data_IF_206880423722
#
_entry.id   IF_206880423722
#
_cell.length_a   1.000
_cell.length_b   1.000
_cell.length_c   1.000
_cell.angle_alpha   90.00
_cell.angle_beta   90.00
_cell.angle_gamma   90.00
#
_symmetry.space_group_name_H-M   'P 1'
#
loop_
_entity.id
_entity.type
_entity.pdbx_description
1 polymer ?
#
# COMPACT_ATOMS: atom_id res chain seq x y z
N UNK A 1 20.23 17.40 -14.22
CA UNK A 1 19.19 16.95 -13.74
C UNK A 1 19.65 17.66 -12.31
N UNK A 2 18.91 17.90 -11.48
CA UNK A 2 18.72 18.14 -10.03
C UNK A 2 17.72 16.40 -9.49
N UNK A 3 18.41 16.33 -8.44
CA UNK A 3 17.94 14.78 -7.55
C UNK A 3 16.53 15.15 -7.40
N UNK A 4 15.49 15.03 -7.72
CA UNK A 4 14.11 15.14 -6.93
C UNK A 4 14.32 14.74 -5.32
N UNK A 5 13.56 15.15 -4.46
CA UNK A 5 13.45 14.76 -3.55
C UNK A 5 11.84 14.45 -2.78
N UNK A 6 11.59 13.46 -3.16
CA UNK A 6 10.35 11.98 -3.04
C UNK A 6 10.35 12.67 -1.08
N UNK A 7 11.40 12.32 -0.42
CA UNK A 7 11.32 12.07 1.11
C UNK A 7 10.35 12.69 2.13
N UNK A 8 9.61 13.47 1.69
CA UNK A 8 8.21 13.95 2.13
C UNK A 8 7.45 12.50 2.74
N UNK A 9 7.54 11.75 1.14
CA UNK A 9 6.26 10.99 1.15
C UNK A 9 6.83 8.96 1.63
N UNK A 10 5.43 8.65 2.25
CA UNK A 10 5.76 7.11 2.00
C UNK A 10 4.94 6.25 1.48
N UNK A 11 4.96 5.07 0.39
CA UNK A 11 4.05 4.21 -0.24
C UNK A 11 3.63 3.16 0.12
N UNK A 12 2.78 3.21 0.03
CA UNK A 12 2.32 1.00 -0.01
C UNK A 12 1.54 1.04 -0.91
N UNK A 13 2.55 0.02 -2.05
CA UNK A 13 1.86 -0.22 -3.25
C UNK A 13 1.37 -1.85 -2.59
N UNK A 14 0.38 -1.72 -4.19
CA UNK A 14 -0.53 -2.85 -4.14
C UNK A 14 0.59 -4.10 -4.86
N UNK A 15 0.22 -5.33 -4.49
CA UNK A 15 0.90 -6.49 -5.08
C UNK A 15 0.05 -7.28 -5.95
N UNK A 16 0.45 -7.48 -7.15
CA UNK A 16 -0.75 -8.67 -7.83
C UNK A 16 -0.19 -9.72 -7.14
N UNK A 17 -1.14 -10.60 -6.99
CA UNK A 17 -0.94 -12.00 -7.04
C UNK A 17 -1.94 -12.95 -7.68
N UNK A 18 -2.07 -13.75 -8.05
CA UNK A 18 -0.59 -13.90 -8.58
C UNK A 18 0.20 -12.68 -9.67
N UNK A 19 0.97 -12.78 -9.38
CA UNK A 19 2.19 -12.09 -10.50
C UNK A 19 2.57 -13.02 -11.55
N UNK A 20 1.50 -12.75 -12.69
CA UNK A 20 1.95 -13.43 -14.03
C UNK A 20 2.96 -12.68 -15.39
N UNK A 21 4.11 -11.54 -15.03
CA UNK A 21 4.28 -10.60 -15.30
C UNK A 21 3.75 -10.59 -16.94
N UNK A 22 2.63 -10.27 -17.00
CA UNK A 22 1.68 -9.51 -18.14
C UNK A 22 1.14 -8.36 -17.92
N UNK A 23 1.79 -7.67 -17.80
CA UNK A 23 1.02 -6.10 -17.12
C UNK A 23 -0.27 -5.91 -17.22
N UNK A 24 -1.12 -6.32 -17.99
CA UNK A 24 -2.39 -6.34 -17.84
C UNK A 24 -3.37 -7.27 -16.98
N UNK A 25 -2.73 -8.29 -17.07
CA UNK A 25 -3.60 -9.39 -15.94
C UNK A 25 -2.78 -8.71 -14.37
N UNK A 26 -1.77 -8.40 -14.34
CA UNK A 26 -0.62 -8.06 -13.16
C UNK A 26 -1.69 -7.07 -12.45
N UNK A 27 -2.53 -5.85 -13.47
CA UNK A 27 -3.17 -4.72 -12.85
C UNK A 27 -4.26 -5.29 -12.42
N UNK A 28 -5.15 -6.17 -13.14
CA UNK A 28 -6.15 -7.02 -12.49
C UNK A 28 -5.85 -7.33 -11.60
N UNK A 29 -5.56 -7.85 -10.96
CA UNK A 29 -5.50 -8.70 -9.92
C UNK A 29 -5.07 -7.75 -8.92
N UNK A 30 -3.93 -7.21 -8.90
CA UNK A 30 -3.68 -5.87 -7.83
C UNK A 30 -4.81 -5.13 -7.61
N UNK A 31 -5.64 -4.60 -9.05
CA UNK A 31 -6.67 -3.82 -8.81
C UNK A 31 -7.72 -4.77 -7.45
N UNK A 32 -7.58 -6.09 -7.48
CA UNK A 32 -8.80 -6.79 -6.91
C UNK A 32 -8.34 -6.23 -5.52
N UNK A 33 -7.16 -6.79 -5.22
CA UNK A 33 -6.49 -6.97 -3.67
C UNK A 33 -6.70 -4.66 -3.77
N UNK A 34 -6.52 -4.32 -4.11
CA UNK A 34 -6.76 -2.96 -3.75
C UNK A 34 -8.34 -2.63 -3.25
N UNK A 35 -9.17 -2.87 -4.07
CA UNK A 35 -10.36 -2.86 -3.72
C UNK A 35 -11.38 -3.86 -2.84
N UNK A 36 -10.52 -4.68 -2.01
CA UNK A 36 -10.64 -5.65 -1.32
C UNK A 36 -10.10 -4.82 0.29
N UNK A 37 -8.69 -3.96 -0.15
CA UNK A 37 -8.27 -2.74 0.70
C UNK A 37 -9.49 -1.43 1.42
N UNK A 38 -10.06 -1.18 -0.11
CA UNK A 38 -10.88 -0.22 -0.10
C UNK A 38 -12.25 -0.46 0.54
N UNK A 39 -12.39 -1.89 0.63
CA UNK A 39 -13.56 -2.46 1.15
C UNK A 39 -13.61 -2.69 2.66
N UNK A 40 -12.34 -2.85 3.15
CA UNK A 40 -12.23 -3.18 4.61
C UNK A 40 -11.38 -2.38 5.39
N UNK A 41 -11.20 -0.68 4.32
CA UNK A 41 -10.83 0.86 4.84
C UNK A 41 -9.65 0.75 5.93
N UNK A 42 -9.29 -0.38 5.76
CA UNK A 42 -7.44 -0.44 6.35
C UNK A 42 -6.04 -1.23 5.47
N UNK A 43 -5.28 -0.87 5.51
CA UNK A 43 -3.88 -1.54 5.10
C UNK A 43 -3.81 -2.64 6.21
N UNK A 44 -3.66 -3.89 5.61
CA UNK A 44 -3.05 -5.11 6.58
C UNK A 44 -1.47 -5.30 6.91
N UNK A 45 -0.98 -5.72 7.54
CA UNK A 45 0.47 -5.79 7.70
C UNK A 45 1.04 -6.98 6.97
N UNK A 46 1.81 -7.21 6.72
CA UNK A 46 2.66 -8.00 5.53
C UNK A 46 3.36 -9.57 6.55
N UNK A 47 3.58 -9.98 5.84
CA UNK A 47 4.53 -11.03 6.30
C UNK A 47 5.50 -11.33 7.41
N UNK A 48 4.84 -11.78 8.86
CA UNK A 48 5.76 -11.73 10.07
C UNK A 48 7.28 -12.62 9.63
N UNK A 49 7.25 -13.16 9.18
CA UNK A 49 8.33 -14.11 8.63
C UNK A 49 9.60 -12.62 8.56
N UNK A 50 9.40 -11.57 8.33
CA UNK A 50 10.51 -10.81 7.89
C UNK A 50 10.48 -9.76 8.66
N UNK A 51 9.63 -9.51 9.70
CA UNK A 51 9.74 -8.72 10.82
C UNK A 51 10.24 -8.98 12.29
N UNK A 52 10.73 -10.29 12.05
CA UNK A 52 10.99 -10.66 13.55
C UNK A 52 9.41 -11.76 14.53
N UNK A 53 8.97 -12.04 13.58
CA UNK A 53 7.41 -12.18 14.62
C UNK A 53 6.32 -11.08 14.77
N UNK A 54 7.29 -9.43 14.12
CA UNK A 54 6.21 -7.88 14.49
C UNK A 54 4.73 -8.59 13.52
N UNK A 55 3.75 -7.94 13.89
CA UNK A 55 3.14 -7.16 12.64
C UNK A 55 3.44 -6.08 12.43
N UNK A 56 3.84 -5.57 11.02
CA UNK A 56 4.18 -4.65 10.45
C UNK A 56 3.51 -4.32 8.96
N UNK A 57 3.06 -3.06 8.92
CA UNK A 57 2.51 -2.53 7.81
C UNK A 57 3.51 -1.51 6.98
N UNK A 58 4.18 -1.96 6.09
CA UNK A 58 5.40 -1.94 5.28
C UNK A 58 4.95 -0.72 4.21
N UNK A 59 5.90 -0.11 3.58
CA UNK A 59 5.98 1.10 3.09
C UNK A 59 6.63 1.32 2.74
N UNK A 60 7.51 2.43 1.08
CA UNK A 60 8.51 2.40 0.49
C UNK A 60 8.66 4.14 0.39
N UNK A 61 9.87 4.52 0.40
CA UNK A 61 10.32 5.90 -0.05
C UNK A 61 10.40 5.50 -1.67
N UNK A 62 9.68 5.03 -2.51
CA UNK A 62 9.92 4.92 -3.89
C UNK A 62 8.98 6.46 -4.29
N UNK A 63 9.20 7.16 -5.22
CA UNK A 63 8.36 8.19 -6.12
C UNK A 63 7.62 7.22 -7.02
N UNK A 64 6.17 8.20 -7.18
CA UNK A 64 5.35 8.08 -7.97
C UNK A 64 5.22 7.36 -9.46
N UNK A 65 6.53 7.71 -9.98
CA UNK A 65 7.02 7.42 -10.94
C UNK A 65 7.72 6.59 -11.40
N UNK A 66 8.17 5.68 -10.04
CA UNK A 66 8.57 4.47 -10.20
C UNK A 66 7.97 3.32 -10.90
N UNK A 67 6.59 3.53 -10.88
CA UNK A 67 5.83 3.03 -11.08
C UNK A 67 5.75 2.21 -12.75
N UNK A 68 6.00 3.18 -13.53
CA UNK A 68 6.42 3.29 -14.82
C UNK A 68 7.45 2.31 -15.17
N UNK A 69 8.33 2.00 -14.85
CA UNK A 69 9.37 1.09 -14.57
C UNK A 69 9.49 -0.28 -14.04
N UNK A 70 8.65 -0.31 -13.04
CA UNK A 70 8.88 -1.30 -12.25
C UNK A 70 8.27 -2.42 -12.87
N UNK A 71 8.91 -3.64 -12.53
CA UNK A 71 8.72 -4.94 -12.95
C UNK A 71 8.63 -5.65 -11.93
N UNK A 72 8.33 -5.36 -10.55
CA UNK A 72 8.15 -6.27 -9.52
C UNK A 72 6.88 -6.28 -9.67
N UNK A 73 6.37 -7.17 -8.52
CA UNK A 73 4.65 -7.30 -8.36
C UNK A 73 4.14 -6.52 -7.96
N UNK A 74 4.71 -5.21 -7.37
CA UNK A 74 4.16 -4.13 -6.98
C UNK A 74 3.36 -3.05 -7.87
N UNK A 75 2.57 -3.46 -8.47
CA UNK A 75 1.51 -2.38 -9.18
C UNK A 75 1.33 -0.92 -8.82
N UNK A 76 1.26 0.14 -9.86
CA UNK A 76 0.76 1.61 -9.81
C UNK A 76 -0.70 1.66 -8.84
N UNK A 77 -1.00 1.01 -7.63
CA UNK A 77 -2.46 1.22 -7.26
C UNK A 77 -1.60 1.42 -5.93
N UNK A 78 -1.68 2.33 -4.92
CA UNK A 78 -1.00 2.45 -3.60
C UNK A 78 -1.62 3.87 -2.80
N UNK A 79 -1.16 3.62 -2.00
CA UNK A 79 -1.85 4.78 -0.33
C UNK A 79 -0.58 5.84 -0.45
N UNK A 80 -0.76 6.98 -0.42
CA UNK A 80 0.29 8.08 0.25
C UNK A 80 0.39 8.45 1.48
N UNK A 81 1.03 8.30 2.12
CA UNK A 81 0.92 8.91 3.45
C UNK A 81 2.35 9.75 3.64
N UNK A 82 1.74 10.62 4.43
CA UNK A 82 3.21 12.10 4.93
C UNK A 82 4.19 10.97 5.96
N UNK A 83 5.39 10.81 5.77
CA UNK A 83 6.21 10.57 6.49
C UNK A 83 6.03 11.01 7.87
N UNK A 84 6.18 11.99 8.13
CA UNK A 84 6.16 12.81 9.49
C UNK A 84 5.48 11.97 10.45
N UNK A 85 4.31 12.05 10.02
CA UNK A 85 2.82 11.17 10.38
C UNK A 85 3.30 9.87 10.98
N UNK A 86 3.48 8.79 9.62
CA UNK A 86 3.75 7.39 10.35
C UNK A 86 5.34 7.33 11.04
N UNK A 87 6.25 8.72 10.93
CA UNK A 87 7.17 7.80 12.49
C UNK A 87 6.81 9.29 13.62
N UNK A 88 5.60 9.91 13.70
CA UNK A 88 4.67 10.01 15.04
C UNK A 88 4.18 8.93 15.50
N UNK A 89 3.72 7.98 14.42
CA UNK A 89 3.01 6.83 15.36
C UNK A 89 4.16 5.41 15.06
N UNK A 90 5.61 6.08 15.33
CA UNK A 90 6.32 5.12 15.95
C UNK A 90 7.07 4.15 14.83
N UNK A 91 6.65 4.35 13.28
CA UNK A 91 6.90 4.03 12.20
C UNK A 91 8.61 4.56 11.76
N UNK A 92 9.38 3.59 11.35
CA UNK A 92 10.81 3.87 11.14
C UNK A 92 10.94 3.13 10.22
N UNK A 93 12.71 3.34 9.15
CA UNK A 93 13.14 2.99 8.61
C UNK A 93 13.95 2.00 8.69
N UNK A 94 13.75 0.65 8.11
CA UNK A 94 14.18 -0.76 8.19
C UNK A 94 16.12 -0.61 8.38
N UNK A 95 16.50 -1.43 9.07
CA UNK A 95 17.96 -1.43 9.77
C UNK A 95 18.04 -2.36 8.65
N UNK A 96 19.09 -2.59 7.70
CA UNK A 96 19.93 -3.57 6.66
C UNK A 96 20.94 -3.55 7.32
N UNK A 97 21.88 -5.06 8.05
CA UNK A 97 22.42 -5.67 8.17
C UNK A 97 22.81 -7.35 8.21
N UNK A 98 23.78 -7.66 7.88
CA UNK A 98 24.17 -8.99 7.52
C UNK A 98 23.62 -9.79 8.96
N UNK A 99 23.19 -11.41 8.81
CA UNK A 99 23.01 -11.95 9.95
C UNK A 99 23.54 -11.86 11.24
N UNK A 100 24.41 -12.06 11.10
CA UNK A 100 25.89 -12.18 12.12
C UNK A 100 25.73 -10.61 13.13
N UNK A 101 25.24 -9.60 12.55
CA UNK A 101 25.00 -8.71 13.51
C UNK A 101 23.56 -8.34 14.02
N UNK A 102 22.68 -9.33 13.75
CA UNK A 102 21.13 -9.32 14.01
C UNK A 102 21.05 -9.30 15.22
N UNK A 103 21.85 -9.90 16.09
CA UNK A 103 21.86 -9.94 17.93
C UNK A 103 22.20 -8.68 18.51
N UNK A 104 22.59 -8.10 17.19
CA UNK A 104 23.35 -6.83 17.99
C UNK A 104 22.20 -5.53 17.65
N UNK A 105 21.06 -5.77 17.60
CA UNK A 105 19.74 -5.09 17.49
C UNK A 105 19.04 -5.54 18.18
N UNK A 106 18.64 -4.13 19.21
CA UNK A 106 18.19 -4.21 20.64
C UNK A 106 16.61 -5.28 20.39
N UNK A 107 15.85 -6.14 21.23
CA UNK A 107 15.05 -6.93 20.44
C UNK A 107 13.77 -6.30 20.41
N UNK A 108 13.91 -5.23 20.95
CA UNK A 108 12.09 -4.51 20.66
C UNK A 108 12.41 -3.39 19.49
N UNK A 109 14.00 -4.34 18.58
CA UNK A 109 13.40 -3.04 17.10
C UNK A 109 13.93 -4.38 16.00
N UNK A 110 13.66 -5.41 16.45
CA UNK A 110 13.86 -6.41 15.45
C UNK A 110 13.15 -6.66 14.28
N UNK A 111 11.37 -5.85 14.43
CA UNK A 111 10.51 -5.77 13.54
C UNK A 111 11.39 -4.87 12.55
N UNK A 112 12.95 -3.83 12.50
CA UNK A 112 13.09 -2.98 11.56
C UNK A 112 14.33 -3.78 11.13
N UNK A 113 14.75 -5.39 11.30
CA UNK A 113 15.41 -6.10 10.74
C UNK A 113 15.30 -6.91 9.32
N UNK A 114 16.17 -6.11 8.29
CA UNK A 114 16.32 -6.94 7.14
C UNK A 114 17.15 -7.46 7.21
N UNK A 115 17.93 -8.46 5.85
CA UNK A 115 19.00 -8.90 6.11
C UNK A 115 19.58 -8.12 5.13
N UNK A 116 20.99 -8.29 4.73
CA UNK A 116 21.83 -7.27 3.73
C UNK A 116 22.53 -7.49 3.46
N UNK A 117 23.03 -8.79 2.66
CA UNK A 117 24.51 -9.74 2.74
C UNK A 117 24.79 -9.56 1.38
N UNK A 118 25.59 -8.60 0.88
CA UNK A 118 26.38 -8.48 -0.75
C UNK A 118 27.12 -9.97 -0.97
N UNK A 119 27.36 -10.04 0.32
CA UNK A 119 28.59 -11.87 0.28
C UNK A 119 27.93 -12.87 -0.14
N UNK A 120 26.00 -12.95 0.44
CA UNK A 120 25.33 -13.95 0.24
C UNK A 120 24.67 -14.03 -1.15
N UNK A 121 25.92 -15.02 -1.96
CA UNK A 121 25.17 -15.70 -3.37
C UNK A 121 24.66 -16.42 -3.36
N UNK A 122 23.59 -16.58 -4.46
CA UNK A 122 22.69 -18.03 -4.82
C UNK A 122 22.70 -18.10 -6.34
N UNK A 123 21.78 -19.13 -6.37
CA UNK A 123 20.67 -19.05 -7.83
C UNK A 123 19.89 -17.85 -7.90
N UNK A 124 19.12 -17.50 -6.70
CA UNK A 124 18.29 -16.61 -6.56
C UNK A 124 18.86 -15.38 -6.34
N UNK A 125 20.26 -15.00 -5.73
CA UNK A 125 20.65 -13.82 -5.18
C UNK A 125 22.13 -13.74 -6.20
N UNK A 126 22.26 -13.34 -7.21
CA UNK A 126 23.45 -13.66 -8.02
C UNK A 126 23.94 -12.85 -7.49
N UNK A 127 23.98 -11.52 -6.79
CA UNK A 127 24.93 -10.46 -6.62
C UNK A 127 24.88 -10.20 -5.23
N UNK A 128 24.08 -11.15 -4.37
CA UNK A 128 24.25 -11.14 -3.14
C UNK A 128 22.52 -10.42 -2.52
N UNK A 129 22.33 -10.77 -1.25
CA UNK A 129 21.18 -10.45 -0.36
C UNK A 129 21.42 -9.06 -0.33
N UNK A 130 20.58 -8.15 -1.75
CA UNK A 130 20.24 -6.59 -1.01
C UNK A 130 18.51 -6.32 -1.23
N UNK A 131 18.02 -5.44 -0.72
CA UNK A 131 16.84 -5.03 -0.81
C UNK A 131 16.82 -3.46 -0.13
N UNK A 132 18.03 -3.17 0.18
CA UNK A 132 18.49 -1.45 0.07
C UNK A 132 17.61 -0.67 -1.04
N UNK A 133 17.64 -0.70 -2.27
CA UNK A 133 16.94 -0.12 -3.33
C UNK A 133 15.53 -0.17 -2.80
N UNK A 134 14.73 -1.15 -2.14
CA UNK A 134 13.32 -1.00 -1.82
C UNK A 134 12.73 0.32 -0.89
N UNK A 135 14.23 0.67 -0.12
CA UNK A 135 13.50 1.98 1.01
C UNK A 135 12.57 1.51 1.74
N UNK A 136 12.73 0.88 2.98
CA UNK A 136 11.50 0.10 3.05
C UNK A 136 11.21 0.98 4.52
N UNK A 137 10.46 1.52 4.77
CA UNK A 137 9.57 1.85 6.11
C UNK A 137 8.72 0.38 6.83
N UNK A 138 8.81 0.52 8.12
CA UNK A 138 7.83 -0.10 8.65
C UNK A 138 6.93 0.46 9.91
N UNK A 139 5.86 0.05 10.28
CA UNK A 139 4.76 0.69 11.11
C UNK A 139 4.53 -0.64 12.21
N UNK A 140 4.90 -0.91 13.56
CA UNK A 140 4.30 -2.18 14.27
C UNK A 140 2.81 -1.96 14.26
N UNK A 141 2.11 -2.29 13.52
CA UNK A 141 1.05 -2.05 14.14
C UNK A 141 0.25 -2.92 12.94
N UNK A 142 -0.71 -3.81 13.41
CA UNK A 142 -1.11 -5.18 12.36
C UNK A 142 -2.34 -3.87 11.66
N UNK A 143 -2.75 -3.22 11.38
CA UNK A 143 -3.67 -2.43 10.77
C UNK A 143 -3.16 -0.95 10.59
N UNK A 144 -3.70 0.11 9.15
CA UNK A 144 -3.57 1.50 9.71
C UNK A 144 -4.53 1.95 8.32
N UNK A 145 -5.43 2.65 9.01
CA UNK A 145 -6.89 3.02 8.42
C UNK A 145 -6.53 3.94 7.03
N UNK A 146 -6.64 3.56 5.77
CA UNK A 146 -6.62 4.00 4.88
C UNK A 146 -7.26 5.69 4.74
N UNK A 147 -7.81 6.04 5.25
CA UNK A 147 -8.31 7.65 5.61
C UNK A 147 -7.27 8.71 6.45
N UNK A 148 -6.57 7.84 6.65
CA UNK A 148 -5.13 8.22 7.28
C UNK A 148 -4.37 8.96 6.44
N UNK A 149 -3.91 8.61 5.19
CA UNK A 149 -3.49 8.93 4.23
C UNK A 149 -3.64 9.72 3.66
N UNK A 150 -2.60 10.94 2.52
CA UNK A 150 -2.80 11.97 1.87
C UNK A 150 -3.49 11.68 0.54
N UNK A 151 -3.54 10.28 -0.29
CA UNK A 151 -3.75 9.97 -1.31
C UNK A 151 -4.00 8.96 -1.32
N UNK A 152 -4.53 8.20 -2.26
CA UNK A 152 -5.32 6.99 -3.09
C UNK A 152 -4.78 7.03 -4.63
N UNK A 153 -4.11 6.10 -5.01
CA UNK A 153 -3.21 6.28 -5.85
C UNK A 153 -3.74 5.29 -7.11
N UNK A 154 -3.99 5.36 -8.23
CA UNK A 154 -4.53 4.19 -9.10
C UNK A 154 -3.46 4.95 -10.42
N UNK A 155 -3.59 3.91 -11.77
CA UNK A 155 -2.48 4.51 -12.69
C UNK A 155 -2.85 5.25 -13.65
N UNK A 156 -4.30 5.12 -14.10
CA UNK A 156 -5.22 5.96 -15.06
C UNK A 156 -6.08 6.49 -15.03
N UNK A 157 -6.62 7.08 -15.86
CA UNK A 157 -7.65 7.65 -16.09
C UNK A 157 -9.38 5.88 -16.02
N UNK A 158 -8.63 5.17 -16.64
CA UNK A 158 -9.76 3.89 -16.75
C UNK A 158 -9.96 3.17 -15.15
N UNK A 159 -8.67 3.16 -14.55
CA UNK A 159 -9.01 2.87 -13.49
C UNK A 159 -9.24 3.41 -12.62
N UNK A 160 -9.29 4.86 -12.59
CA UNK A 160 -9.67 6.07 -11.53
C UNK A 160 -11.40 6.16 -12.02
N UNK A 161 -12.48 5.87 -13.11
CA UNK A 161 -13.26 6.04 -13.37
C UNK A 161 -13.94 4.40 -12.58
N UNK A 162 -13.01 3.43 -12.89
CA UNK A 162 -13.59 1.97 -12.57
C UNK A 162 -13.83 2.23 -10.87
N UNK A 163 -12.60 2.61 -10.22
CA UNK A 163 -13.11 3.05 -8.72
C UNK A 163 -14.88 3.67 -8.30
N UNK A 164 -15.03 4.76 -8.91
CA UNK A 164 -15.68 5.96 -8.73
C UNK A 164 -16.86 4.99 -9.23
N UNK A 165 -17.38 4.51 -10.65
CA UNK A 165 -18.30 3.61 -10.75
C UNK A 165 -18.71 1.98 -9.51
N UNK A 166 -18.27 1.70 -9.01
CA UNK A 166 -17.80 0.56 -8.53
C UNK A 166 -18.10 1.08 -6.87
N UNK A 167 -17.49 2.01 -6.33
CA UNK A 167 -17.60 2.96 -5.35
C UNK A 167 -19.18 3.19 -4.84
N UNK A 168 -19.82 3.94 -5.77
CA UNK A 168 -20.95 4.23 -6.56
C UNK A 168 -22.22 3.36 -6.24
N UNK A 169 -21.45 2.22 -6.82
CA UNK A 169 -22.90 1.11 -6.63
C UNK A 169 -22.97 0.59 -5.23
N UNK A 170 -21.42 0.61 -4.84
CA UNK A 170 -22.00 0.24 -3.23
C UNK A 170 -22.92 0.94 -2.66
N UNK A 171 -22.70 2.43 -2.92
CA UNK A 171 -23.78 3.02 -1.93
C UNK A 171 -25.46 2.99 -2.52
N UNK A 172 -25.54 2.48 -3.86
CA UNK A 172 -26.75 2.39 -4.23
C UNK A 172 -27.16 1.17 -4.02
N UNK A 173 -26.33 -0.50 -3.70
CA UNK A 173 -26.74 -1.78 -3.14
C UNK A 173 -27.20 -0.75 -1.96
N UNK A 174 -26.98 0.12 -0.60
CA UNK A 174 -26.74 0.02 0.55
C UNK A 174 -28.34 0.87 0.84
N UNK A 175 -28.73 2.05 -0.11
CA UNK A 175 -30.02 2.06 -0.46
C UNK A 175 -31.22 1.16 -0.98
N UNK A 176 -30.70 0.27 -1.79
CA UNK A 176 -31.12 -0.97 -2.11
C UNK A 176 -31.96 -1.82 -0.99
N UNK A 177 -30.58 -2.35 -0.18
CA UNK A 177 -31.00 -3.08 1.23
C UNK A 177 -31.83 -2.78 2.22
N UNK A 178 -31.96 -1.04 2.28
CA UNK A 178 -32.75 -0.29 3.43
C UNK A 178 -34.22 -0.33 2.95
N UNK A 179 -34.50 0.02 1.34
CA UNK A 179 -35.19 -0.28 1.12
C UNK A 179 -36.42 -1.25 1.19
N UNK A 180 -35.89 -2.52 1.16
CA UNK A 180 -35.91 -3.67 1.64
C UNK A 180 -36.41 -4.58 2.67
N UNK A 181 -35.52 -3.82 3.44
CA UNK A 181 -35.35 -4.38 4.91
C UNK A 181 -36.35 -3.26 5.60
N UNK A 182 -36.56 -2.06 5.47
CA UNK A 182 -37.23 -1.01 6.52
C UNK A 182 -38.46 -1.16 6.20
N UNK A 183 -38.91 -1.82 4.76
CA UNK A 183 -40.95 -1.64 4.66
C UNK A 183 -41.36 -0.74 3.46
N UNK A 184 -40.44 -0.34 2.80
CA UNK A 184 -40.68 0.34 1.46
C UNK A 184 -41.21 1.82 1.69
N UNK A 185 -40.41 2.54 2.73
CA UNK A 185 -40.31 3.76 2.54
C UNK A 185 -38.67 4.52 2.40
N UNK A 186 -38.56 4.83 1.17
CA UNK A 186 -37.16 5.83 0.79
C UNK A 186 -36.13 4.91 1.31
N UNK A 187 -35.11 4.27 0.13
CA UNK A 187 -33.87 3.79 0.18
C UNK A 187 -33.02 4.94 0.03
N UNK A 188 -32.61 5.44 1.44
CA UNK A 188 -31.23 6.34 1.59
C UNK A 188 -30.09 5.63 1.79
N UNK A 189 -28.84 5.40 1.06
CA UNK A 189 -28.11 4.85 0.93
C UNK A 189 -27.30 4.99 3.14
N UNK A 190 -26.86 4.01 3.17
CA UNK A 190 -26.30 4.24 4.52
C UNK A 190 -25.19 5.44 4.82
N UNK A 191 -25.60 6.16 5.40
CA UNK A 191 -24.74 7.37 5.56
C UNK A 191 -23.58 7.37 6.31
N UNK A 192 -22.91 6.28 6.61
CA UNK A 192 -21.48 6.03 7.08
C UNK A 192 -20.79 6.08 5.71
N UNK A 193 -21.37 4.40 4.92
CA UNK A 193 -20.98 4.47 3.86
C UNK A 193 -20.81 5.48 3.15
N UNK A 194 -21.76 6.59 2.72
CA UNK A 194 -21.94 7.41 1.74
C UNK A 194 -20.51 8.90 1.80
N UNK A 195 -20.58 8.76 3.40
CA UNK A 195 -19.76 9.47 3.87
C UNK A 195 -17.91 8.86 3.57
N UNK A 196 -18.54 7.65 4.21
CA UNK A 196 -16.69 7.09 3.53
C UNK A 196 -16.25 6.98 1.75
N UNK A 197 -16.91 6.66 0.96
CA UNK A 197 -17.17 7.07 -0.09
C UNK A 197 -16.86 8.31 -0.98
N UNK A 198 -17.65 8.88 -0.56
CA UNK A 198 -17.29 10.68 -0.71
C UNK A 198 -15.96 10.30 -0.41
N UNK A 199 -15.20 10.51 0.95
CA UNK A 199 -14.03 10.20 1.36
C UNK A 199 -12.81 10.21 0.33
N UNK A 200 -13.10 8.37 0.06
CA UNK A 200 -12.06 7.94 -0.65
C UNK A 200 -12.00 8.05 -2.04
N UNK A 201 -12.80 8.68 -2.79
CA UNK A 201 -13.37 9.69 -3.94
C UNK A 201 -12.21 10.80 -4.03
N UNK A 202 -12.36 11.93 -2.92
CA UNK A 202 -11.56 12.79 -2.67
C UNK A 202 -10.03 12.30 -2.78
N UNK A 203 -9.78 11.24 -1.98
CA UNK A 203 -8.55 11.37 -1.88
C UNK A 203 -7.65 10.68 -3.19
N UNK A 204 -8.82 9.72 -3.87
CA UNK A 204 -8.16 9.58 -5.16
C UNK A 204 -7.37 10.25 -6.40
N UNK A 205 -6.65 9.82 -6.69
CA UNK A 205 -5.40 10.17 -7.49
C UNK A 205 -4.97 9.84 -8.56
N UNK A 206 -4.54 10.08 -9.88
CA UNK A 206 -3.58 9.68 -10.60
C UNK A 206 -2.09 10.50 -10.29
N UNK A 207 -0.48 9.73 -10.51
CA UNK A 207 0.51 9.69 -10.26
C UNK A 207 1.04 11.05 -10.63
N UNK A 208 1.82 11.23 -9.98
CA UNK A 208 2.29 12.78 -10.10
C UNK A 208 2.69 12.34 -11.66
N UNK A 209 3.06 13.79 -12.55
CA UNK A 209 3.87 13.69 -13.96
C UNK A 209 4.98 14.63 -13.75
N UNK A 210 5.81 14.26 -14.06
CA UNK A 210 6.78 15.01 -13.53
C UNK A 210 7.48 15.59 -15.27
N UNK A 211 7.55 16.51 -15.48
CA UNK A 211 8.14 17.23 -16.39
C UNK A 211 9.87 17.05 -17.03
#
# INVERSE_FOLDING_TARGET
MKRIDSTHYLYHWVKAEPHLRIRRKDFENAFKIFLQILSDGYIKHGDVVKTGGERCVCFTESPEYFSHRDKSKYQPFGFKFHKKDIFKMGGRAVIYTPDHERDLIHETMLWRYMRHDPLAISNRTPYGVDFTWEREWRLPEPELGILEGLAIIVPNEEFYQRVIDITDEWVEESAAYYALTMGGAYGYPDPGLSRYVDTIQKLLSLPEIFD
#
